data_IF_663903507752
#
_entry.id   IF_663903507752
#
_cell.length_a   1.000
_cell.length_b   1.000
_cell.length_c   1.000
_cell.angle_alpha   90.00
_cell.angle_beta   90.00
_cell.angle_gamma   90.00
#
_symmetry.space_group_name_H-M   'P 1'
#
loop_
_entity.id
_entity.type
_entity.pdbx_description
1 polymer ?
#
# COMPACT_ATOMS: atom_id res chain seq x y z
N UNK A 1 -11.64 12.39 13.03
CA UNK A 1 -12.46 11.64 13.86
C UNK A 1 -12.11 10.12 13.94
N UNK A 2 -11.05 10.06 15.37
CA UNK A 2 -10.28 8.50 15.06
C UNK A 2 -11.26 7.44 16.01
N UNK A 3 -11.78 6.49 15.95
CA UNK A 3 -12.45 5.70 16.58
C UNK A 3 -11.83 4.57 17.73
N UNK A 4 -11.94 5.74 18.55
CA UNK A 4 -11.31 4.45 19.93
C UNK A 4 -11.38 3.35 20.32
N UNK A 5 -10.31 1.93 20.56
CA UNK A 5 -10.22 1.07 20.98
C UNK A 5 -11.14 -0.12 20.30
N UNK A 6 -11.23 -0.11 19.47
CA UNK A 6 -12.02 -1.33 19.12
C UNK A 6 -10.93 -2.42 18.81
N UNK A 7 -10.96 -2.87 19.86
CA UNK A 7 -10.39 -4.51 19.82
C UNK A 7 -11.19 -5.24 18.87
N UNK A 8 -10.84 -5.14 17.76
CA UNK A 8 -11.59 -6.20 16.56
C UNK A 8 -11.17 -7.70 17.13
N UNK A 9 -12.00 -8.21 18.48
CA UNK A 9 -12.22 -9.77 18.17
C UNK A 9 -12.78 -10.21 16.69
N UNK A 10 -11.65 -10.82 16.19
CA UNK A 10 -12.27 -11.30 14.93
C UNK A 10 -12.76 -12.47 14.89
N UNK A 11 -13.84 -13.29 14.78
CA UNK A 11 -14.37 -14.55 14.97
C UNK A 11 -13.54 -15.59 14.45
N UNK A 12 -13.49 -17.19 14.19
CA UNK A 12 -12.80 -17.88 13.92
C UNK A 12 -12.49 -17.66 12.75
N UNK A 13 -13.85 -17.67 11.78
CA UNK A 13 -13.79 -17.64 10.46
C UNK A 13 -13.25 -15.87 9.98
N UNK A 14 -13.51 -14.92 9.83
CA UNK A 14 -13.02 -13.41 9.92
C UNK A 14 -11.38 -13.79 10.58
N UNK A 15 -10.61 -14.12 11.38
CA UNK A 15 -9.67 -14.49 11.98
C UNK A 15 -8.73 -15.76 11.04
N UNK A 16 -9.48 -16.07 10.18
CA UNK A 16 -8.73 -17.25 9.57
C UNK A 16 -8.84 -16.27 7.42
N UNK A 17 -9.71 -15.84 7.47
CA UNK A 17 -9.31 -14.81 6.25
C UNK A 17 -8.65 -14.11 6.39
N UNK A 18 -8.73 -12.99 7.65
CA UNK A 18 -7.32 -12.25 7.46
C UNK A 18 -6.12 -12.82 7.43
N UNK A 19 -5.98 -13.78 7.98
CA UNK A 19 -4.49 -14.18 7.72
C UNK A 19 -4.04 -14.78 6.40
N UNK A 20 -5.08 -15.36 5.67
CA UNK A 20 -5.17 -15.91 4.55
C UNK A 20 -4.61 -14.49 3.54
N UNK A 21 -5.64 -13.55 3.62
CA UNK A 21 -5.28 -12.66 2.73
C UNK A 21 -4.25 -11.74 3.08
N UNK A 22 -3.85 -11.76 4.28
CA UNK A 22 -2.34 -11.07 4.80
C UNK A 22 -1.20 -11.74 4.27
N UNK A 23 -1.49 -13.28 4.43
CA UNK A 23 -0.48 -14.16 3.82
C UNK A 23 -0.40 -13.89 2.12
N UNK A 24 -1.47 -13.80 1.57
CA UNK A 24 -1.26 -13.88 -0.58
C UNK A 24 -1.10 -12.11 -0.65
N UNK A 25 -1.03 -11.29 0.16
CA UNK A 25 -0.93 -10.09 0.23
C UNK A 25 0.75 -9.84 0.41
N UNK A 26 1.46 -10.63 1.19
CA UNK A 26 2.48 -10.52 1.86
C UNK A 26 3.80 -11.26 0.85
N UNK A 27 3.09 -12.28 0.41
CA UNK A 27 3.84 -13.19 -0.61
C UNK A 27 3.75 -12.76 -2.63
N UNK A 28 2.78 -11.53 -2.49
CA UNK A 28 2.75 -10.95 -4.13
C UNK A 28 3.09 -9.77 -4.06
N UNK A 29 3.45 -9.14 -2.61
CA UNK A 29 5.12 -7.65 -2.31
C UNK A 29 3.91 -6.89 -3.43
N UNK A 30 4.65 -6.28 -4.66
CA UNK A 30 4.33 -5.13 -5.18
C UNK A 30 3.33 -5.15 -6.67
N UNK A 31 2.84 -6.55 -6.41
CA UNK A 31 1.74 -7.33 -7.69
C UNK A 31 0.97 -8.01 -7.24
N UNK A 32 0.12 -7.10 -5.91
CA UNK A 32 -0.93 -7.68 -5.14
C UNK A 32 -2.20 -8.06 -6.09
N UNK A 33 -3.03 -8.98 -5.72
CA UNK A 33 -4.24 -9.43 -6.45
C UNK A 33 -5.15 -8.20 -6.25
N UNK A 34 -6.63 -8.41 -7.26
CA UNK A 34 -7.66 -7.73 -7.01
C UNK A 34 -8.01 -8.40 -6.05
N UNK A 35 -9.39 -6.86 -5.77
CA UNK A 35 -10.09 -7.32 -4.27
C UNK A 35 -11.22 -8.88 -4.62
N UNK A 36 -11.35 -9.08 -5.88
CA UNK A 36 -12.56 -10.20 -5.71
C UNK A 36 -11.40 -11.41 -5.72
N UNK A 37 -10.40 -11.41 -5.94
CA UNK A 37 -9.38 -12.64 -6.11
C UNK A 37 -8.80 -13.11 -4.42
N UNK A 38 -8.54 -11.27 -3.68
CA UNK A 38 -8.30 -11.67 -2.42
C UNK A 38 -9.80 -12.23 -1.22
N UNK A 39 -10.88 -11.97 -1.63
CA UNK A 39 -12.09 -12.47 -1.16
C UNK A 39 -12.89 -13.17 -2.29
N UNK A 40 -12.73 -14.46 -2.95
CA UNK A 40 -13.24 -15.27 -4.17
C UNK A 40 -14.70 -15.93 -2.96
N UNK A 41 -15.97 -15.76 -3.67
CA UNK A 41 -17.15 -16.28 -3.09
C UNK A 41 -17.39 -15.68 -1.21
N UNK A 42 -16.61 -14.37 -1.15
CA UNK A 42 -16.98 -14.47 0.56
C UNK A 42 -17.89 -13.86 0.34
N UNK A 43 -19.15 -13.20 1.47
CA UNK A 43 -20.19 -12.53 1.39
C UNK A 43 -19.68 -11.22 1.32
N UNK A 44 -20.02 -10.29 0.82
CA UNK A 44 -19.77 -9.00 0.92
C UNK A 44 -19.63 -8.04 2.02
N UNK A 45 -19.96 -7.77 3.10
CA UNK A 45 -20.22 -7.58 4.41
C UNK A 45 -18.79 -8.29 5.37
N UNK A 46 -18.83 -9.36 5.05
CA UNK A 46 -17.96 -10.57 5.36
C UNK A 46 -16.01 -9.75 4.79
N UNK A 47 -15.95 -9.83 3.75
CA UNK A 47 -15.09 -9.35 3.11
C UNK A 47 -14.48 -7.84 3.68
N UNK A 48 -15.78 -6.89 3.58
CA UNK A 48 -15.33 -5.62 4.07
C UNK A 48 -14.85 -5.16 5.72
N UNK A 49 -16.25 -6.31 6.49
CA UNK A 49 -14.64 -6.01 8.10
C UNK A 49 -13.32 -6.42 7.92
N UNK A 50 -12.92 -7.58 7.38
CA UNK A 50 -11.87 -8.15 7.16
C UNK A 50 -10.98 -7.55 6.44
N UNK A 51 -11.50 -6.46 5.38
CA UNK A 51 -10.83 -5.71 4.78
C UNK A 51 -10.76 -4.39 5.97
N UNK A 52 -11.15 -4.04 6.52
CA UNK A 52 -11.38 -2.70 7.66
C UNK A 52 -10.45 -3.80 9.13
N UNK A 53 -10.55 -4.66 9.43
CA UNK A 53 -9.60 -5.09 10.43
C UNK A 53 -8.02 -5.38 9.96
N UNK A 54 -7.80 -5.81 8.28
CA UNK A 54 -6.50 -5.79 7.93
C UNK A 54 -5.73 -3.85 7.77
N UNK A 55 -6.70 -2.91 7.41
CA UNK A 55 -6.01 -1.62 7.55
C UNK A 55 -6.22 -1.39 9.18
N UNK A 56 -6.97 -1.64 9.73
CA UNK A 56 -7.05 -0.99 11.23
C UNK A 56 -5.74 -1.66 11.95
N UNK A 57 -5.39 -2.65 11.88
CA UNK A 57 -4.40 -3.78 12.18
C UNK A 57 -2.68 -2.78 12.01
N UNK A 58 -2.88 -2.33 10.53
CA UNK A 58 -1.85 -1.77 10.11
C UNK A 58 -1.16 -2.75 9.22
N UNK A 59 -1.90 -4.18 9.01
CA UNK A 59 -1.09 -5.15 8.28
C UNK A 59 -0.87 -5.20 6.81
N UNK A 60 -2.22 -4.34 6.55
CA UNK A 60 -2.29 -3.78 5.21
C UNK A 60 -2.53 -2.21 5.14
N UNK A 61 -2.08 -1.63 4.23
CA UNK A 61 -2.46 -0.31 3.23
C UNK A 61 -3.41 -0.30 2.77
N UNK A 62 -4.23 0.63 2.59
CA UNK A 62 -5.22 0.87 1.23
C UNK A 62 -4.92 1.67 0.69
N UNK A 63 -3.86 1.61 -1.01
CA UNK A 63 -3.23 3.02 -1.41
C UNK A 63 -4.37 3.33 -2.57
N UNK A 64 -5.79 3.04 -2.46
CA UNK A 64 -7.02 3.73 -3.18
C UNK A 64 -6.87 2.60 -4.22
N UNK A 65 -8.06 2.62 -5.09
CA UNK A 65 -8.27 2.47 -6.18
C UNK A 65 -8.69 0.94 -6.40
N UNK A 66 -8.69 0.29 -5.27
CA UNK A 66 -9.10 -1.09 -5.04
C UNK A 66 -7.75 -1.87 -4.79
N UNK A 67 -6.57 -0.98 -4.32
CA UNK A 67 -5.16 -1.86 -3.89
C UNK A 67 -4.96 -1.98 -2.69
N UNK A 68 -5.13 -3.41 -2.16
CA UNK A 68 -4.42 -3.56 -1.60
C UNK A 68 -2.86 -3.83 -0.90
N UNK A 69 -1.90 -3.02 -0.25
CA UNK A 69 -0.52 -3.94 -0.23
C UNK A 69 -0.42 -3.68 1.07
N UNK A 70 0.22 -5.21 1.39
CA UNK A 70 1.05 -5.90 2.73
C UNK A 70 1.97 -4.46 3.22
N UNK A 71 1.78 -4.24 4.62
CA UNK A 71 2.64 -2.86 4.92
C UNK A 71 4.33 -3.29 5.01
N UNK A 72 4.87 -4.79 5.21
CA UNK A 72 6.03 -4.63 4.46
C UNK A 72 6.13 -4.34 3.20
N UNK A 73 5.81 -5.02 2.12
CA UNK A 73 5.85 -4.06 0.77
C UNK A 73 6.49 -2.97 0.35
N UNK A 74 5.18 -2.27 0.86
CA UNK A 74 4.82 -0.87 1.01
C UNK A 74 6.30 -0.32 1.90
N UNK A 75 6.81 -0.47 3.04
CA UNK A 75 7.86 -0.28 3.39
C UNK A 75 9.08 -0.47 2.59
N UNK A 76 8.91 -1.55 2.38
CA UNK A 76 10.00 -1.94 0.95
C UNK A 76 10.14 -0.88 0.13
N UNK A 77 9.28 -0.37 -0.99
CA UNK A 77 8.88 0.32 -1.93
C UNK A 77 9.33 1.91 -1.54
N UNK A 78 9.28 1.90 -0.26
CA UNK A 78 9.77 3.27 0.49
C UNK A 78 11.44 3.22 0.44
N UNK A 79 12.26 2.18 0.73
CA UNK A 79 13.58 1.96 0.81
C UNK A 79 13.71 2.43 -0.79
N UNK A 80 13.39 1.45 -1.55
CA UNK A 80 13.61 2.35 -2.75
C UNK A 80 13.29 2.81 -3.71
N UNK A 81 12.21 4.18 -3.08
CA UNK A 81 12.11 5.24 -3.43
C UNK A 81 13.25 6.06 -2.76
N UNK A 82 13.42 6.24 -1.68
CA UNK A 82 14.56 6.88 -0.95
C UNK A 82 15.73 7.02 -1.58
N UNK A 83 15.82 5.42 -1.58
CA UNK A 83 17.79 5.53 -2.35
C UNK A 83 17.55 6.18 -4.22
N UNK A 84 16.66 5.99 -4.65
CA UNK A 84 16.44 6.42 -5.92
C UNK A 84 16.53 8.22 -6.07
N UNK A 85 15.74 8.64 -5.08
CA UNK A 85 15.60 10.16 -4.47
C UNK A 85 17.68 10.24 -3.94
N UNK A 86 17.82 9.54 -3.42
CA UNK A 86 18.92 9.89 -2.89
C UNK A 86 20.58 10.15 -4.24
N UNK A 87 20.03 9.20 -5.06
CA UNK A 87 21.30 9.07 -5.80
C UNK A 87 20.58 10.26 -7.35
N UNK A 88 19.55 10.59 -7.69
CA UNK A 88 18.70 11.47 -8.53
C UNK A 88 17.58 12.29 -7.89
N UNK A 89 17.90 13.26 -7.77
CA UNK A 89 17.01 14.71 -6.77
C UNK A 89 15.94 14.79 -7.07
N UNK A 90 15.12 14.34 -8.48
CA UNK A 90 14.30 13.74 -9.33
C UNK A 90 13.87 12.48 -9.52
N UNK A 91 12.91 11.93 -9.47
CA UNK A 91 12.52 10.47 -9.79
C UNK A 91 10.85 10.66 -10.24
N UNK A 92 11.13 10.29 -11.67
CA UNK A 92 9.62 9.68 -12.51
C UNK A 92 8.96 8.65 -12.33
N UNK A 93 7.96 8.57 -12.62
CA UNK A 93 7.31 6.98 -12.21
C UNK A 93 7.66 5.98 -12.82
N UNK A 94 8.51 6.46 -14.03
CA UNK A 94 9.04 5.03 -14.90
C UNK A 94 10.19 4.39 -14.24
N UNK A 95 11.20 5.40 -13.28
CA UNK A 95 12.48 4.93 -12.99
C UNK A 95 11.81 3.97 -11.59
N UNK A 96 10.67 4.41 -10.96
CA UNK A 96 10.24 3.58 -9.75
C UNK A 96 9.68 2.22 -10.31
N UNK A 97 9.15 2.07 -11.52
CA UNK A 97 8.44 0.85 -11.86
C UNK A 97 9.65 0.04 -12.66
N UNK A 98 10.54 0.86 -12.60
CA UNK A 98 11.64 -0.11 -13.37
C UNK A 98 12.11 -0.83 -11.95
N UNK A 99 12.32 -0.02 -11.27
CA UNK A 99 13.06 -0.49 -9.88
C UNK A 99 12.35 -1.08 -9.11
N UNK A 100 11.31 -1.52 -9.11
CA UNK A 100 10.40 -2.17 -8.27
C UNK A 100 9.54 -3.57 -9.56
N UNK A 101 9.77 -3.53 -10.61
CA UNK A 101 9.48 -4.58 -11.35
C UNK A 101 8.74 -4.66 -11.82
N UNK A 102 7.44 -3.53 -11.69
CA UNK A 102 6.19 -4.18 -11.59
C UNK A 102 5.35 -2.62 -12.34
N UNK A 103 3.93 -2.63 -12.64
CA UNK A 103 3.25 -1.58 -13.84
C UNK A 103 3.06 -0.66 -12.71
N UNK A 104 2.56 0.86 -14.02
CA UNK A 104 2.40 1.51 -13.46
C UNK A 104 0.86 1.67 -12.79
N UNK A 105 -0.06 1.04 -12.64
CA UNK A 105 -1.47 -0.26 -12.01
C UNK A 105 -0.92 0.70 -10.31
N UNK A 106 0.25 -0.13 -10.32
CA UNK A 106 0.55 -0.23 -8.87
C UNK A 106 1.55 1.21 -8.20
N UNK A 107 2.48 1.06 -8.81
CA UNK A 107 3.37 2.02 -8.70
C UNK A 107 2.57 3.71 -8.43
N UNK A 108 1.66 3.82 -9.31
CA UNK A 108 1.07 5.02 -9.28
C UNK A 108 0.46 5.55 -7.99
N UNK A 109 -0.56 4.36 -7.40
CA UNK A 109 -1.25 4.29 -6.13
C UNK A 109 0.18 4.34 -4.72
N UNK A 110 1.13 3.57 -5.34
CA UNK A 110 2.15 3.57 -3.99
C UNK A 110 2.49 5.59 -4.17
N UNK A 111 3.33 6.15 -5.55
CA UNK A 111 3.57 7.26 -5.42
C UNK A 111 2.97 8.15 -4.98
N UNK A 112 1.24 7.90 -4.75
CA UNK A 112 0.40 8.58 -4.68
C UNK A 112 0.13 8.83 -3.18
N UNK A 113 0.24 7.53 -2.41
CA UNK A 113 0.53 7.48 -0.97
C UNK A 113 1.61 8.15 -0.25
N UNK A 114 2.89 7.78 -0.99
CA UNK A 114 4.37 8.76 -0.14
C UNK A 114 3.74 10.07 -0.87
N UNK A 115 3.18 10.52 -1.41
CA UNK A 115 3.18 11.54 -1.28
C UNK A 115 1.72 12.58 -0.52
N UNK A 116 1.04 11.44 0.15
CA UNK A 116 -0.16 11.85 0.81
C UNK A 116 0.48 11.88 2.07
N UNK A 117 1.13 10.65 2.24
CA UNK A 117 2.17 11.05 3.92
C UNK A 117 3.18 11.80 4.04
N UNK A 118 3.43 12.33 2.84
CA UNK A 118 3.96 14.36 2.90
C UNK A 118 5.62 13.42 2.73
N UNK A 119 5.92 12.55 2.12
CA UNK A 119 7.25 11.52 1.77
C UNK A 119 7.75 12.42 1.07
N UNK A 120 6.79 12.59 -0.56
CA UNK A 120 7.20 13.15 -1.22
C UNK A 120 6.09 14.09 -2.22
N UNK A 121 6.78 15.00 -2.56
CA UNK A 121 5.63 15.94 -3.64
C UNK A 121 5.95 15.58 -5.28
N UNK A 122 4.90 15.72 -5.47
CA UNK A 122 4.76 15.97 -7.34
C UNK A 122 5.41 17.21 -7.79
N UNK A 123 6.24 17.42 -8.23
CA UNK A 123 6.73 18.90 -9.50
C UNK A 123 6.40 18.05 -10.94
N UNK A 124 4.90 18.83 -11.78
CA UNK A 124 5.41 18.18 -12.95
C UNK A 124 5.23 16.30 -13.02
N UNK A 125 6.09 15.73 -13.81
CA UNK A 125 6.32 14.40 -13.87
C UNK A 125 7.37 13.69 -13.38
N UNK A 126 7.71 14.42 -12.26
CA UNK A 126 8.58 14.10 -11.22
C UNK A 126 8.57 14.28 -9.97
N UNK A 127 9.03 13.59 -8.96
CA UNK A 127 8.62 13.63 -7.60
C UNK A 127 10.34 13.46 -7.03
N UNK A 128 9.67 14.66 -5.67
CA UNK A 128 11.23 15.45 -4.89
C UNK A 128 11.04 14.26 -3.52
N UNK A 129 12.06 14.79 -2.50
CA UNK A 129 11.33 14.73 -1.11
C UNK A 129 11.42 15.91 -0.30
N UNK A 130 10.01 15.77 -0.08
CA UNK A 130 9.52 17.07 0.68
C UNK A 130 10.54 17.87 1.79
N UNK A 131 11.54 17.29 2.15
CA UNK A 131 12.34 17.87 3.21
C UNK A 131 13.41 18.71 2.41
N UNK A 132 13.89 18.48 0.91
CA UNK A 132 14.89 18.80 0.39
C UNK A 132 14.07 20.01 -0.48
N UNK A 133 12.90 20.69 -0.02
CA UNK A 133 12.15 21.85 -0.65
C UNK A 133 13.00 22.91 0.30
N UNK A 134 13.57 23.37 0.70
CA UNK A 134 14.48 25.14 1.10
C UNK A 134 14.06 26.13 0.29
N UNK A 135 12.44 26.47 0.75
CA UNK A 135 12.32 27.83 0.72
C UNK A 135 13.24 28.74 1.39
#
# INVERSE_FOLDING_TARGET
MRLKGHTLQLKPEEQALFDRVARILQETRWTPPDPAELFPGVDPKLAQRVKIALVESGTVIDLGDGILMHAQAVSEAKKVLLKLLEEKSELAATDFRQALGTTRKYVIPLLNYFDNIGLTQRKGDVRILKGRIQT
#
